data_IF_820824338517
#
_entry.id   IF_820824338517
#
_cell.length_a   1.000
_cell.length_b   1.000
_cell.length_c   1.000
_cell.angle_alpha   90.00
_cell.angle_beta   90.00
_cell.angle_gamma   90.00
#
_symmetry.space_group_name_H-M   'P 1'
#
loop_
_entity.id
_entity.type
_entity.pdbx_description
1 polymer ?
#
# COMPACT_ATOMS: atom_id res chain seq x y z
N UNK A 1 -9.75 -38.51 -3.52
CA UNK A 1 -9.95 -37.28 -4.22
C UNK A 1 -8.64 -37.08 -2.57
N UNK A 2 -7.61 -36.62 -2.97
CA UNK A 2 -6.60 -36.46 -2.33
C UNK A 2 -6.39 -34.85 -2.85
N UNK A 3 -6.78 -34.02 -1.93
CA UNK A 3 -6.52 -32.24 -2.40
C UNK A 3 -4.95 -32.22 -2.65
N UNK A 4 -4.44 -31.66 -3.83
CA UNK A 4 -2.98 -31.35 -4.34
C UNK A 4 -2.58 -30.32 -3.26
N UNK A 5 -1.53 -30.47 -2.32
CA UNK A 5 -1.38 -29.08 -1.01
C UNK A 5 -0.28 -27.69 -2.22
N UNK A 6 -0.34 -28.59 -3.44
CA UNK A 6 0.50 -27.33 -4.66
C UNK A 6 -0.36 -26.21 -4.51
N UNK A 7 -2.24 -26.08 -4.37
CA UNK A 7 -3.05 -25.56 -4.53
C UNK A 7 -3.83 -24.52 -3.31
N UNK A 8 -2.29 -24.60 -2.22
CA UNK A 8 -3.06 -23.72 -1.58
C UNK A 8 -2.34 -22.16 -2.22
N UNK A 9 -3.99 -21.81 -2.58
CA UNK A 9 -3.85 -20.25 -3.07
C UNK A 9 -2.85 -19.04 -1.91
N UNK A 10 -1.56 -18.90 -2.08
CA UNK A 10 -1.14 -17.55 -0.88
C UNK A 10 -2.13 -16.49 -1.57
N UNK A 11 -3.32 -16.26 0.21
CA UNK A 11 -4.28 -14.96 -0.33
C UNK A 11 -2.97 -13.40 -0.28
N UNK A 12 -2.40 -12.58 -0.89
CA UNK A 12 -1.85 -11.42 -1.30
C UNK A 12 -1.86 -10.45 -1.64
N UNK A 13 -1.45 -9.57 -2.01
CA UNK A 13 -1.30 -8.36 -2.46
C UNK A 13 -0.67 -8.38 -3.91
N UNK A 14 -1.00 -8.68 -5.07
CA UNK A 14 -0.03 -8.70 -6.47
C UNK A 14 -0.21 -7.16 -6.99
N UNK A 15 1.23 -6.79 -6.90
CA UNK A 15 2.34 -5.99 -7.80
C UNK A 15 2.35 -6.33 -8.96
N UNK A 16 1.58 -6.48 -10.34
CA UNK A 16 2.16 -6.68 -11.79
C UNK A 16 2.69 -5.86 -12.35
N UNK A 17 4.17 -6.66 -13.07
CA UNK A 17 5.06 -5.67 -13.71
C UNK A 17 5.33 -6.63 -15.07
N UNK A 18 4.29 -6.45 -15.89
CA UNK A 18 4.11 -6.83 -17.44
C UNK A 18 6.03 -6.17 -17.64
N UNK A 19 6.25 -5.30 -17.82
CA UNK A 19 6.65 -4.27 -18.35
C UNK A 19 8.14 -4.46 -17.52
N UNK A 20 8.26 -5.51 -16.53
CA UNK A 20 10.01 -5.81 -16.09
C UNK A 20 10.43 -4.57 -16.21
N UNK A 21 10.40 -3.70 -15.24
CA UNK A 21 10.75 -2.66 -14.43
C UNK A 21 11.12 -2.91 -13.39
N UNK A 22 12.65 -2.62 -13.03
CA UNK A 22 13.94 -3.44 -12.13
C UNK A 22 13.06 -2.66 -11.25
N UNK A 23 12.06 -3.48 -9.73
CA UNK A 23 12.11 -3.19 -8.61
C UNK A 23 12.66 -3.14 -7.33
N UNK A 24 12.69 -2.85 -6.23
CA UNK A 24 13.33 -3.11 -5.06
C UNK A 24 12.26 -3.01 -4.12
N UNK A 25 12.16 -3.35 -2.82
CA UNK A 25 11.46 -3.17 -1.19
C UNK A 25 12.36 -3.62 -0.35
N UNK A 26 11.51 -2.83 0.65
CA UNK A 26 11.86 -2.89 1.89
C UNK A 26 10.56 -3.36 2.68
N UNK A 27 10.66 -4.75 3.26
CA UNK A 27 9.60 -5.40 4.19
C UNK A 27 9.83 -4.38 5.71
N UNK A 28 8.73 -4.26 6.34
CA UNK A 28 8.92 -3.90 7.72
C UNK A 28 8.48 -4.79 8.62
N UNK A 29 8.90 -4.73 10.10
CA UNK A 29 8.58 -5.62 11.46
C UNK A 29 7.89 -4.62 12.18
N UNK A 30 7.45 -5.35 13.15
CA UNK A 30 6.44 -4.08 14.39
C UNK A 30 8.48 -3.32 14.88
N UNK A 31 8.76 -3.58 14.96
CA UNK A 31 10.46 -3.50 15.31
C UNK A 31 10.80 -2.46 14.20
N UNK A 32 10.53 -2.13 13.26
CA UNK A 32 11.20 -1.44 12.21
C UNK A 32 11.34 0.17 12.40
N UNK A 33 10.27 0.73 13.29
CA UNK A 33 10.15 2.15 13.33
C UNK A 33 9.71 2.59 14.94
N UNK A 34 10.69 3.14 15.30
CA UNK A 34 10.66 3.67 16.73
C UNK A 34 10.29 5.27 16.98
N UNK A 35 9.65 5.56 17.82
CA UNK A 35 8.90 6.99 18.45
C UNK A 35 10.12 6.99 19.14
N UNK A 36 9.70 8.52 19.50
CA UNK A 36 10.81 9.57 20.52
C UNK A 36 10.89 8.72 21.80
N UNK A 37 9.88 8.48 22.54
CA UNK A 37 9.87 7.44 24.12
C UNK A 37 10.56 6.28 23.69
N UNK A 38 11.09 6.07 22.43
CA UNK A 38 11.96 4.60 22.68
C UNK A 38 10.86 3.53 22.12
N UNK A 39 9.36 3.50 22.32
CA UNK A 39 8.02 2.71 21.48
C UNK A 39 8.48 2.11 20.32
N UNK A 40 7.89 1.27 19.54
CA UNK A 40 7.24 1.04 18.43
C UNK A 40 6.56 1.87 17.83
N UNK A 41 6.86 2.43 17.09
CA UNK A 41 5.39 3.52 15.67
C UNK A 41 4.99 2.22 15.30
N UNK A 42 3.50 2.90 14.87
CA UNK A 42 2.76 1.73 14.16
C UNK A 42 3.54 2.19 12.61
N UNK A 43 3.46 1.36 12.11
CA UNK A 43 3.61 1.40 10.31
C UNK A 43 3.08 0.41 9.49
N UNK A 44 3.04 0.83 8.11
CA UNK A 44 2.61 -0.11 7.04
C UNK A 44 3.91 -1.47 7.24
N UNK A 45 3.12 -2.46 6.74
CA UNK A 45 4.27 -3.90 6.29
C UNK A 45 4.94 -3.93 5.25
N UNK A 46 5.05 -2.88 4.03
CA UNK A 46 6.40 -2.67 3.51
C UNK A 46 6.39 -1.68 1.99
N UNK A 47 7.29 -1.00 1.98
CA UNK A 47 7.31 0.27 1.01
C UNK A 47 8.14 -0.62 -0.53
N UNK A 48 7.62 -0.31 -2.06
CA UNK A 48 8.19 -0.93 -3.33
C UNK A 48 8.54 0.25 -3.96
N UNK A 49 9.30 0.38 -4.81
CA UNK A 49 9.42 1.34 -5.71
C UNK A 49 10.64 0.98 -6.98
N UNK A 50 10.71 1.39 -7.74
CA UNK A 50 11.68 1.26 -8.94
C UNK A 50 13.18 1.76 -8.69
N UNK A 51 14.22 0.51 -9.01
CA UNK A 51 15.52 0.10 -8.51
C UNK A 51 16.11 1.27 -9.20
N UNK A 52 16.72 2.08 -8.70
CA UNK A 52 17.73 3.70 -9.57
C UNK A 52 16.45 4.33 -10.01
N UNK A 53 15.01 5.15 -9.03
CA UNK A 53 14.01 5.54 -9.22
C UNK A 53 14.57 7.19 -9.01
N UNK A 54 14.34 7.97 -9.59
CA UNK A 54 14.37 9.49 -9.13
C UNK A 54 13.19 10.39 -8.36
N UNK A 55 13.23 11.74 -8.12
CA UNK A 55 12.11 12.26 -7.58
C UNK A 55 10.84 12.33 -8.37
N UNK A 56 11.13 12.08 -9.10
CA UNK A 56 9.07 11.88 -10.38
C UNK A 56 9.24 10.29 -10.39
N UNK A 57 9.93 9.43 -9.89
CA UNK A 57 9.67 8.07 -9.65
C UNK A 57 8.24 7.50 -8.07
N UNK A 58 7.08 6.26 -8.75
CA UNK A 58 6.61 5.69 -7.88
C UNK A 58 6.83 5.45 -6.31
N UNK A 59 6.47 5.93 -5.54
CA UNK A 59 6.72 5.01 -4.64
C UNK A 59 5.07 4.52 -4.22
N UNK A 60 5.54 2.73 -3.56
CA UNK A 60 4.42 2.39 -3.30
C UNK A 60 4.27 1.80 -2.01
N UNK A 61 3.39 2.23 -0.82
CA UNK A 61 3.40 1.56 0.43
C UNK A 61 2.04 0.46 0.34
N UNK A 62 2.35 -0.52 0.85
CA UNK A 62 1.17 -1.57 1.06
C UNK A 62 1.07 -1.86 2.51
N UNK A 63 -0.20 -2.28 3.27
CA UNK A 63 -0.33 -2.34 4.63
C UNK A 63 -1.93 -3.52 4.10
N UNK A 64 -1.53 -4.93 4.42
CA UNK A 64 -2.09 -6.29 4.48
C UNK A 64 -2.89 -6.34 5.77
N UNK A 65 -4.15 -6.79 5.63
CA UNK A 65 -5.16 -6.34 6.59
C UNK A 65 -6.10 -8.43 6.66
N UNK A 66 -5.37 -9.33 7.39
CA UNK A 66 -6.01 -10.58 7.02
C UNK A 66 -7.30 -10.85 8.15
N UNK A 67 -8.40 -10.72 7.02
CA UNK A 67 -9.88 -11.52 8.02
C UNK A 67 -10.93 -11.82 6.90
N UNK A 68 -11.06 -13.00 7.29
CA UNK A 68 -12.09 -13.53 6.31
C UNK A 68 -13.75 -12.96 6.79
N UNK A 69 -13.72 -12.65 7.95
CA UNK A 69 -15.48 -11.51 7.74
C UNK A 69 -15.47 -9.80 7.55
N UNK A 70 -16.07 -10.00 6.63
CA UNK A 70 -16.66 -8.66 5.63
C UNK A 70 -16.57 -7.32 7.41
N UNK A 71 -17.60 -7.90 7.94
CA UNK A 71 -17.73 -6.88 8.91
C UNK A 71 -16.58 -6.27 9.31
N UNK A 72 -15.27 -7.07 9.76
CA UNK A 72 -14.20 -6.32 10.13
C UNK A 72 -13.31 -5.50 9.06
N UNK A 73 -14.31 -5.24 7.50
CA UNK A 73 -13.45 -4.89 6.90
C UNK A 73 -13.36 -2.86 6.73
N UNK A 74 -14.64 -2.46 7.41
CA UNK A 74 -14.09 -1.03 7.81
C UNK A 74 -13.20 -0.92 9.11
N UNK A 75 -13.16 -1.26 9.77
CA UNK A 75 -12.16 -1.21 10.97
C UNK A 75 -10.33 -1.55 10.62
N UNK A 76 -10.08 -3.10 9.94
CA UNK A 76 -9.03 -3.12 8.82
C UNK A 76 -8.77 -2.18 8.27
N UNK A 77 -9.76 -1.58 7.18
CA UNK A 77 -8.88 -0.78 6.13
C UNK A 77 -8.67 0.82 7.01
N UNK A 78 -9.51 0.92 8.10
CA UNK A 78 -9.34 2.06 8.51
C UNK A 78 -8.21 2.68 9.30
N UNK A 79 -7.81 0.80 10.03
CA UNK A 79 -6.04 1.15 10.62
C UNK A 79 -5.24 1.06 9.48
N UNK A 80 -5.55 0.28 8.15
CA UNK A 80 -4.61 0.48 7.45
C UNK A 80 -4.08 1.64 6.54
N UNK A 81 -5.07 2.05 6.24
CA UNK A 81 -5.25 3.41 6.03
C UNK A 81 -4.22 4.47 6.74
N UNK A 82 -4.60 4.77 8.45
CA UNK A 82 -3.26 5.31 9.20
C UNK A 82 -2.16 4.66 9.27
N UNK A 83 -1.76 3.30 9.40
CA UNK A 83 -0.32 3.05 8.84
C UNK A 83 0.12 3.33 8.01
N UNK A 84 -0.29 3.23 6.69
CA UNK A 84 0.20 3.82 5.56
C UNK A 84 0.41 5.40 5.75
N UNK A 85 -0.56 6.24 6.01
CA UNK A 85 -0.50 7.84 6.19
C UNK A 85 0.70 8.45 6.61
N UNK A 86 0.85 7.53 7.89
CA UNK A 86 2.22 7.75 8.74
C UNK A 86 3.25 7.69 8.34
N UNK A 87 3.34 5.94 7.82
CA UNK A 87 4.99 5.51 7.30
C UNK A 87 4.90 6.88 6.13
N UNK A 88 4.33 7.16 5.38
CA UNK A 88 4.30 7.96 4.36
C UNK A 88 5.26 9.32 4.64
N UNK A 89 4.13 10.11 5.63
CA UNK A 89 4.59 11.07 6.10
C UNK A 89 5.50 10.99 6.85
N UNK A 90 6.07 10.22 7.68
CA UNK A 90 7.40 10.09 8.10
C UNK A 90 8.83 9.44 7.18
N UNK A 91 8.58 9.00 6.00
CA UNK A 91 9.03 9.52 4.88
C UNK A 91 9.45 10.77 4.21
N UNK A 92 8.84 11.21 4.33
CA UNK A 92 8.61 12.66 3.84
C UNK A 92 9.24 13.74 4.96
N UNK A 93 9.30 13.16 6.26
CA UNK A 93 9.90 14.34 7.13
C UNK A 93 11.13 13.79 7.28
N UNK A 94 11.61 12.84 7.06
CA UNK A 94 12.97 12.34 6.88
C UNK A 94 13.91 12.88 5.89
N UNK A 95 13.42 13.47 4.47
CA UNK A 95 13.51 13.65 3.18
C UNK A 95 14.45 12.23 2.50
N UNK A 96 13.46 10.98 2.78
CA UNK A 96 13.80 10.06 1.96
C UNK A 96 13.18 10.18 0.79
N UNK A 97 11.73 11.06 0.66
CA UNK A 97 11.39 10.76 -0.67
C UNK A 97 10.86 12.15 -0.61
N UNK A 98 10.90 12.58 -2.35
CA UNK A 98 10.84 14.38 -2.41
C UNK A 98 9.14 14.30 -3.07
N UNK A 99 8.74 15.55 -2.75
CA UNK A 99 7.03 15.98 -2.84
C UNK A 99 6.89 15.70 -4.32
N UNK A 100 7.80 15.48 -5.26
CA UNK A 100 6.99 14.71 -6.25
C UNK A 100 6.91 13.95 -6.99
N UNK A 101 7.50 12.68 -5.79
CA UNK A 101 7.31 11.12 -6.15
C UNK A 101 6.15 11.10 -5.75
N UNK A 102 5.06 10.30 -6.65
CA UNK A 102 3.88 10.43 -6.62
C UNK A 102 4.09 8.65 -5.47
N UNK A 103 2.87 9.22 -4.81
CA UNK A 103 2.98 8.04 -3.29
C UNK A 103 1.71 7.30 -3.63
N UNK A 104 1.83 5.88 -3.81
CA UNK A 104 0.74 5.36 -4.07
C UNK A 104 0.41 4.07 -2.82
N UNK A 105 -0.52 4.77 -2.13
CA UNK A 105 -0.58 4.35 -0.39
C UNK A 105 -2.12 3.14 -0.78
N UNK A 106 -1.56 1.50 -0.85
CA UNK A 106 -2.73 0.53 -1.23
C UNK A 106 -2.80 -0.68 0.33
N UNK A 107 -4.13 -0.52 0.96
CA UNK A 107 -4.68 -1.14 1.99
C UNK A 107 -5.24 -2.23 1.22
N UNK A 108 -5.09 -3.58 1.20
CA UNK A 108 -5.16 -4.65 0.77
C UNK A 108 -6.01 -5.72 1.63
N UNK A 109 -7.38 -6.66 1.50
CA UNK A 109 -7.75 -7.04 2.49
C UNK A 109 -7.81 -8.38 1.13
N UNK A 110 -6.45 -9.21 1.28
CA UNK A 110 -6.27 -10.67 0.67
C UNK A 110 -7.47 -11.21 0.72
N UNK A 111 -7.92 -11.68 1.66
CA UNK A 111 -8.93 -12.89 2.08
C UNK A 111 -10.57 -12.36 1.89
N UNK A 112 -10.92 -10.91 1.21
CA UNK A 112 -12.06 -10.74 0.66
C UNK A 112 -11.97 -10.30 -0.68
N UNK A 113 -12.95 -10.19 -1.48
CA UNK A 113 -13.39 -9.86 -2.79
C UNK A 113 -13.50 -8.60 -3.12
N UNK A 114 -13.11 -8.26 -3.99
CA UNK A 114 -12.78 -6.46 -4.67
C UNK A 114 -14.68 -6.50 -5.08
N UNK A 115 -14.97 -5.39 -5.29
CA UNK A 115 -14.39 -4.04 -4.29
C UNK A 115 -15.27 -4.16 -2.54
N UNK A 116 -14.59 -4.16 -1.80
CA UNK A 116 -14.56 -4.36 -0.49
C UNK A 116 -15.66 -3.83 0.21
N UNK A 117 -16.63 -4.33 0.63
CA UNK A 117 -18.16 -3.76 0.90
C UNK A 117 -17.45 -3.11 2.54
N UNK A 118 -19.02 -2.17 2.44
CA UNK A 118 -18.98 -1.52 3.78
C UNK A 118 -18.02 0.03 4.30
N UNK A 119 -17.46 0.02 3.34
CA UNK A 119 -16.25 1.05 3.08
C UNK A 119 -16.10 1.96 1.94
N UNK A 120 -16.13 3.01 1.85
CA UNK A 120 -15.59 3.95 0.55
C UNK A 120 -14.88 5.10 0.78
N UNK A 121 -14.23 5.42 0.15
CA UNK A 121 -12.88 6.61 0.46
C UNK A 121 -13.99 7.98 -0.56
N UNK A 122 -14.34 9.10 -0.01
CA UNK A 122 -14.99 10.03 -0.63
C UNK A 122 -13.67 10.67 -1.94
N UNK A 123 -14.81 11.01 -2.79
CA UNK A 123 -13.91 11.67 -3.61
C UNK A 123 -13.27 13.10 -3.46
N UNK A 124 -13.78 13.57 -2.84
CA UNK A 124 -12.95 15.04 -2.40
C UNK A 124 -12.05 15.25 -1.51
N UNK A 125 -12.07 13.85 -0.59
CA UNK A 125 -10.71 13.32 0.27
C UNK A 125 -9.83 12.47 -0.28
N UNK A 126 -10.05 11.89 -1.22
CA UNK A 126 -8.61 11.62 -2.60
C UNK A 126 -8.14 12.39 -3.66
N UNK A 127 -8.84 13.51 -3.92
CA UNK A 127 -8.67 14.54 -4.58
C UNK A 127 -7.87 15.59 -3.87
N UNK A 128 -8.06 15.51 -2.41
CA UNK A 128 -6.94 16.86 -1.76
C UNK A 128 -6.23 15.64 -0.90
N UNK A 129 -5.97 14.70 -1.16
CA UNK A 129 -4.81 14.12 -0.58
C UNK A 129 -3.58 13.56 -2.03
N UNK A 130 -4.12 13.44 -3.36
CA UNK A 130 -3.28 13.96 -4.58
C UNK A 130 -3.02 15.53 -4.57
N UNK A 131 -4.19 16.61 -4.34
CA UNK A 131 -3.42 17.93 -4.72
C UNK A 131 -2.30 18.22 -3.84
N UNK A 132 -2.64 17.72 -2.21
CA UNK A 132 -1.73 18.58 -1.47
C UNK A 132 -0.31 17.72 -1.05
N UNK A 133 -0.39 16.46 -1.56
CA UNK A 133 0.95 15.84 -1.03
C UNK A 133 0.78 14.20 -2.22
N UNK A 134 0.59 14.51 -3.22
CA UNK A 134 1.11 13.86 -4.29
C UNK A 134 0.23 11.85 -4.05
N UNK A 135 -0.39 12.01 -3.20
CA UNK A 135 -1.01 10.89 -2.55
C UNK A 135 -1.96 10.19 -3.67
N UNK A 136 -2.21 8.69 -3.98
CA UNK A 136 -3.07 8.03 -4.51
C UNK A 136 -3.24 6.69 -3.23
N UNK A 137 -4.31 7.00 -2.83
CA UNK A 137 -4.83 5.60 -2.10
C UNK A 137 -5.94 5.06 -1.99
N UNK A 138 -5.66 3.58 -2.31
CA UNK A 138 -6.42 2.73 -2.99
C UNK A 138 -7.17 1.39 -2.10
N UNK A 139 -7.53 0.98 -2.34
CA UNK A 139 -8.28 -0.47 -1.14
C UNK A 139 -8.34 -1.06 -2.56
N UNK A 140 -7.72 -2.31 -2.37
CA UNK A 140 -7.33 -2.97 -3.47
C UNK A 140 -6.18 -4.30 -2.80
N UNK A 141 -6.35 -5.61 -3.85
CA UNK A 141 -5.82 -6.30 -3.31
C UNK A 141 -4.67 -6.52 -5.26
N UNK A 142 -4.63 -5.56 -5.72
CA UNK A 142 -3.73 -5.58 -7.09
C UNK A 142 -3.41 -4.10 -7.05
N UNK A 143 -2.71 -3.99 -8.43
CA UNK A 143 -2.11 -2.58 -8.81
C UNK A 143 -1.16 -3.29 -10.13
N UNK A 144 -0.65 -2.23 -11.29
CA UNK A 144 0.28 -3.01 -11.76
C UNK A 144 1.03 -1.56 -12.44
N UNK A 145 2.10 -1.43 -12.63
CA UNK A 145 3.75 -0.90 -13.26
C UNK A 145 3.46 -0.74 -14.65
N UNK A 146 3.08 0.26 -14.89
CA UNK A 146 2.98 0.96 -16.21
C UNK A 146 4.64 1.41 -16.61
N UNK A 147 4.94 2.08 -15.52
CA UNK A 147 6.50 2.13 -16.00
C UNK A 147 7.26 2.93 -14.93
N UNK A 148 8.59 3.69 -14.50
CA UNK A 148 8.84 4.26 -13.44
C UNK A 148 7.85 5.08 -12.78
N UNK A 149 7.32 5.82 -13.01
CA UNK A 149 6.61 6.89 -12.63
C UNK A 149 4.93 6.79 -12.60
N UNK A 150 4.46 5.76 -13.34
CA UNK A 150 3.18 5.51 -13.01
C UNK A 150 2.54 4.14 -12.63
N UNK A 151 1.62 3.68 -11.18
CA UNK A 151 1.23 2.53 -11.40
C UNK A 151 -0.55 2.81 -11.77
N UNK A 152 -0.78 1.36 -12.65
CA UNK A 152 -1.79 1.43 -12.78
C UNK A 152 -2.56 1.15 -11.72
N UNK A 153 -3.82 1.59 -11.32
CA UNK A 153 -4.79 1.57 -10.10
C UNK A 153 -6.67 0.96 -11.00
N UNK A 154 -7.15 0.05 -10.45
CA UNK A 154 -8.48 -0.10 -10.77
C UNK A 154 -9.19 1.13 -10.16
N UNK A 155 -10.13 1.70 -11.04
CA UNK A 155 -11.06 2.66 -10.94
C UNK A 155 -11.84 1.67 -10.09
N UNK A 156 -12.22 2.48 -8.46
CA UNK A 156 -13.28 1.43 -7.59
C UNK A 156 -14.85 1.46 -8.26
#
# INVERSE_FOLDING_TARGET
>A
LVDDPSQASIEHFTLNNPTGVTITGLPFSQKSFRRADGQFASQCECVIYPKGGDEESWICFVELKYSEKPGNNRGNLMKARRQLLYTQARYRSMAVIDEHNTCYLFASLPLQREPFPHFTLTPSHLADLKHRFNIVLRFTNSAEILNHKILLVKSP
#
